data_IF_358620753560
#
_entry.id   IF_358620753560
#
_cell.length_a   1.000
_cell.length_b   1.000
_cell.length_c   1.000
_cell.angle_alpha   90.00
_cell.angle_beta   90.00
_cell.angle_gamma   90.00
#
_symmetry.space_group_name_H-M   'P 1'
#
loop_
_entity.id
_entity.type
_entity.pdbx_description
1 polymer ?
#
# COMPACT_ATOMS: atom_id res chain seq x y z
N UNK A 1 -44.09 -21.20 32.65
CA UNK A 1 -42.74 -20.38 33.35
C UNK A 1 -42.82 -19.17 32.49
N UNK A 2 -42.55 -18.03 33.26
CA UNK A 2 -43.41 -16.47 32.50
C UNK A 2 -42.50 -16.14 31.43
N UNK A 3 -43.21 -15.43 30.31
CA UNK A 3 -42.72 -14.91 29.28
C UNK A 3 -41.73 -13.40 29.71
N UNK A 4 -42.06 -12.62 30.83
CA UNK A 4 -41.15 -12.12 31.58
C UNK A 4 -39.71 -12.24 31.97
N UNK A 5 -39.89 -13.63 32.33
CA UNK A 5 -38.33 -14.44 32.52
C UNK A 5 -37.42 -14.64 31.63
N UNK A 6 -37.94 -14.80 30.39
CA UNK A 6 -36.91 -14.95 29.62
C UNK A 6 -36.50 -13.57 28.60
N UNK A 7 -37.81 -12.58 28.93
CA UNK A 7 -37.04 -11.35 28.36
C UNK A 7 -36.03 -10.48 29.25
N UNK A 8 -36.03 -10.79 30.92
CA UNK A 8 -34.90 -10.50 31.44
C UNK A 8 -33.72 -11.07 31.05
N UNK A 9 -33.71 -12.72 31.01
CA UNK A 9 -32.73 -13.32 30.27
C UNK A 9 -31.82 -12.62 29.36
N UNK A 10 -32.84 -12.16 28.08
CA UNK A 10 -32.29 -11.34 26.98
C UNK A 10 -31.78 -10.26 27.34
N UNK A 11 -32.40 -9.64 28.40
CA UNK A 11 -32.15 -8.44 28.67
C UNK A 11 -30.63 -8.13 29.17
N UNK A 12 -30.21 -9.22 29.71
CA UNK A 12 -29.36 -9.28 30.92
C UNK A 12 -28.42 -9.95 30.08
N UNK A 13 -28.39 -10.28 29.34
CA UNK A 13 -27.78 -10.98 27.79
C UNK A 13 -27.19 -10.08 26.93
N UNK A 14 -28.09 -9.19 26.95
CA UNK A 14 -27.63 -8.20 25.60
C UNK A 14 -26.90 -7.16 26.39
N UNK A 15 -27.15 -6.84 27.79
CA UNK A 15 -26.60 -5.98 28.57
C UNK A 15 -24.74 -6.39 28.50
N UNK A 16 -24.93 -7.09 29.19
CA UNK A 16 -23.46 -8.76 28.96
C UNK A 16 -22.84 -8.65 27.79
N UNK A 17 -23.44 -8.60 26.60
CA UNK A 17 -22.63 -8.63 25.71
C UNK A 17 -22.31 -6.99 25.01
N UNK A 18 -22.93 -6.15 25.87
CA UNK A 18 -22.54 -4.83 25.57
C UNK A 18 -21.19 -4.18 26.44
N UNK A 19 -21.25 -4.97 27.26
CA UNK A 19 -19.99 -4.71 28.40
C UNK A 19 -19.08 -5.60 28.20
N UNK A 20 -18.55 -7.01 27.13
CA UNK A 20 -17.73 -7.49 26.82
C UNK A 20 -17.11 -6.33 25.37
N UNK A 21 -16.22 -5.66 25.84
CA UNK A 21 -15.91 -4.39 25.12
C UNK A 21 -15.42 -4.91 23.81
N UNK A 22 -16.06 -4.24 22.65
CA UNK A 22 -15.80 -4.02 21.22
C UNK A 22 -13.92 -4.07 21.27
N UNK A 23 -13.79 -4.81 20.83
CA UNK A 23 -12.11 -4.77 20.11
C UNK A 23 -11.85 -4.23 19.46
N UNK A 24 -12.26 -2.74 19.60
CA UNK A 24 -12.10 -1.75 18.10
C UNK A 24 -10.32 -1.87 18.03
N UNK A 25 -9.70 -2.23 16.77
CA UNK A 25 -8.55 -1.27 16.40
C UNK A 25 -7.78 -0.61 17.42
N UNK A 26 -6.89 -0.37 18.38
CA UNK A 26 -6.46 0.08 19.28
C UNK A 26 -6.17 1.37 18.73
N UNK A 27 -6.39 2.42 18.24
CA UNK A 27 -6.04 3.63 17.54
C UNK A 27 -5.25 4.45 18.68
N UNK A 28 -4.01 4.59 18.13
CA UNK A 28 -3.39 6.10 18.69
C UNK A 28 -3.90 7.10 18.19
N UNK A 29 -4.11 8.53 19.39
CA UNK A 29 -4.09 9.76 18.74
C UNK A 29 -4.41 10.15 17.03
N UNK A 30 -5.35 10.61 16.48
CA UNK A 30 -4.67 10.85 15.24
C UNK A 30 -3.79 12.52 15.23
N UNK A 31 -2.63 12.25 13.77
CA UNK A 31 -1.96 13.14 14.27
C UNK A 31 -2.19 14.39 13.79
N UNK A 32 -2.92 15.50 14.50
CA UNK A 32 -3.41 16.43 13.63
C UNK A 32 -2.57 17.11 12.42
N UNK A 33 -3.30 17.63 11.36
CA UNK A 33 -3.00 17.31 9.66
C UNK A 33 -1.61 18.70 9.52
N UNK A 34 -1.49 19.41 10.50
CA UNK A 34 -0.68 20.55 10.59
C UNK A 34 0.75 19.41 10.49
N UNK A 35 0.79 18.76 11.08
CA UNK A 35 2.02 17.96 11.36
C UNK A 35 2.56 17.29 10.14
N UNK A 36 1.14 16.68 9.53
CA UNK A 36 1.06 15.28 8.55
C UNK A 36 2.07 15.38 7.36
N UNK A 37 3.27 16.30 7.40
CA UNK A 37 4.32 16.55 6.67
C UNK A 37 5.66 16.04 7.39
N UNK A 38 5.75 16.39 8.54
CA UNK A 38 6.57 16.07 9.53
C UNK A 38 6.57 14.48 9.68
N UNK A 39 5.53 14.08 9.68
CA UNK A 39 5.42 12.75 10.37
C UNK A 39 6.66 11.52 9.82
N UNK A 40 7.57 10.79 9.95
CA UNK A 40 8.39 10.26 9.40
C UNK A 40 8.27 8.81 9.86
N UNK A 41 8.83 7.77 9.56
CA UNK A 41 8.95 6.38 9.53
C UNK A 41 10.20 6.35 10.32
N UNK A 42 9.91 5.54 11.26
CA UNK A 42 11.16 5.24 12.03
C UNK A 42 12.36 4.69 11.32
N UNK A 43 13.53 5.18 11.42
CA UNK A 43 14.71 4.59 10.81
C UNK A 43 14.71 4.31 9.22
N UNK A 44 13.33 5.33 8.68
CA UNK A 44 13.60 5.35 7.38
C UNK A 44 12.62 6.70 7.13
N UNK A 45 14.00 7.73 6.78
CA UNK A 45 13.14 9.66 6.10
C UNK A 45 13.05 9.66 4.55
N UNK A 46 11.83 10.18 4.83
CA UNK A 46 12.17 10.61 3.29
C UNK A 46 11.51 9.48 2.36
N UNK A 47 10.78 8.43 3.19
CA UNK A 47 10.18 7.79 2.29
C UNK A 47 8.65 7.85 1.71
N UNK A 48 8.16 8.60 2.55
CA UNK A 48 6.70 9.14 1.48
C UNK A 48 6.06 10.61 1.64
N UNK A 49 5.43 11.20 0.93
CA UNK A 49 5.05 13.18 0.41
C UNK A 49 3.97 12.69 0.68
N UNK A 50 3.38 13.71 1.33
CA UNK A 50 2.32 14.66 1.36
C UNK A 50 1.55 15.73 0.37
N UNK A 51 1.22 15.11 -0.85
CA UNK A 51 1.37 15.83 -2.12
C UNK A 51 0.41 17.07 -2.07
N UNK A 52 -0.64 17.30 -1.21
CA UNK A 52 -1.53 18.60 -1.24
C UNK A 52 -0.34 19.70 -0.46
N UNK A 53 0.75 19.20 0.28
CA UNK A 53 1.47 20.59 0.81
C UNK A 53 2.82 20.79 -0.07
N UNK A 54 2.94 22.12 0.23
CA UNK A 54 4.57 22.67 -0.48
C UNK A 54 5.74 21.79 -0.05
N UNK A 55 5.85 21.58 0.79
CA UNK A 55 7.05 21.19 1.75
C UNK A 55 6.77 19.81 0.77
N UNK A 56 5.73 18.90 1.00
CA UNK A 56 6.01 17.75 0.21
C UNK A 56 6.01 17.57 -1.37
N UNK A 57 5.07 18.22 -1.75
CA UNK A 57 6.00 18.55 -3.41
C UNK A 57 6.70 18.52 -3.81
N UNK A 58 7.76 19.68 -2.62
CA UNK A 58 9.26 19.91 -2.98
C UNK A 58 10.03 18.48 -2.65
N UNK A 59 9.88 18.28 -1.68
CA UNK A 59 10.36 16.81 -1.20
C UNK A 59 10.28 16.15 -2.05
N UNK A 60 9.21 15.32 -2.94
CA UNK A 60 9.09 14.57 -3.89
C UNK A 60 9.89 15.13 -5.17
N UNK A 61 9.78 16.50 -5.96
CA UNK A 61 10.36 17.09 -6.57
C UNK A 61 11.95 16.59 -6.57
N UNK A 62 12.60 17.03 -5.36
CA UNK A 62 13.93 16.62 -5.12
C UNK A 62 14.39 15.16 -5.63
N UNK A 63 13.02 14.47 -4.96
CA UNK A 63 13.76 12.98 -5.15
C UNK A 63 13.91 12.74 -6.43
N UNK A 64 13.13 13.33 -7.38
CA UNK A 64 12.74 12.55 -8.79
C UNK A 64 14.15 13.36 -9.59
N UNK A 65 14.29 14.49 -9.29
CA UNK A 65 15.49 15.28 -9.96
C UNK A 65 16.58 14.27 -9.69
N UNK A 66 16.50 13.96 -8.68
CA UNK A 66 18.24 12.89 -7.99
C UNK A 66 17.80 11.52 -8.82
N UNK A 67 16.56 11.14 -9.04
CA UNK A 67 16.70 9.65 -9.91
C UNK A 67 16.57 10.19 -11.60
N UNK A 68 16.31 11.51 -12.20
CA UNK A 68 16.86 11.82 -13.15
C UNK A 68 17.89 12.18 -13.80
N UNK A 69 18.76 12.81 -13.20
CA UNK A 69 20.25 12.63 -12.81
C UNK A 69 21.05 11.77 -12.88
N UNK A 70 20.72 10.50 -11.84
CA UNK A 70 21.15 9.11 -12.01
C UNK A 70 20.84 8.44 -13.77
N UNK A 71 19.54 8.47 -13.70
CA UNK A 71 18.92 8.12 -15.38
C UNK A 71 19.54 8.20 -16.91
N UNK A 72 20.03 9.68 -16.82
CA UNK A 72 20.39 10.66 -17.34
C UNK A 72 21.87 10.04 -18.14
N UNK A 73 22.69 10.09 -16.52
CA UNK A 73 23.84 9.62 -16.23
C UNK A 73 23.93 7.41 -16.95
N UNK A 74 23.30 6.78 -16.52
CA UNK A 74 23.18 5.61 -17.32
C UNK A 74 22.33 5.64 -18.70
N UNK A 75 21.49 6.18 -19.00
CA UNK A 75 21.39 6.50 -20.17
C UNK A 75 20.98 7.74 -20.95
N UNK A 76 21.85 8.30 -21.48
CA UNK A 76 21.87 9.64 -21.97
C UNK A 76 21.02 9.93 -23.35
N UNK A 77 19.97 10.84 -23.03
CA UNK A 77 19.09 10.98 -24.14
C UNK A 77 18.02 9.56 -24.70
N UNK A 78 17.88 8.98 -23.78
CA UNK A 78 16.99 7.63 -23.51
C UNK A 78 15.58 8.51 -23.44
N UNK A 79 14.65 8.00 -24.44
CA UNK A 79 13.00 8.32 -24.01
C UNK A 79 12.75 7.88 -22.35
N UNK A 80 12.09 8.58 -22.07
CA UNK A 80 11.63 8.37 -20.28
C UNK A 80 10.27 7.88 -20.71
N UNK A 81 9.90 6.58 -20.41
CA UNK A 81 8.82 5.58 -20.71
C UNK A 81 8.11 5.61 -18.60
N UNK A 82 6.84 6.49 -18.69
CA UNK A 82 5.64 6.72 -17.59
C UNK A 82 5.00 5.28 -17.34
N UNK A 83 4.54 4.52 -16.61
CA UNK A 83 2.97 3.77 -16.82
C UNK A 83 2.61 4.52 -15.25
N UNK A 84 1.36 4.30 -15.84
CA UNK A 84 -0.09 4.47 -15.00
C UNK A 84 -0.69 3.68 -14.00
N UNK A 85 -0.56 3.06 -13.37
CA UNK A 85 -1.74 1.97 -12.98
C UNK A 85 -2.81 2.07 -12.17
N UNK A 86 -4.09 2.49 -12.72
CA UNK A 86 -5.31 2.84 -11.44
C UNK A 86 -5.79 1.69 -10.86
N UNK A 87 -6.42 2.37 -9.84
CA UNK A 87 -7.33 0.96 -9.29
C UNK A 87 -8.36 -0.05 -10.18
N UNK A 88 -9.32 -0.43 -9.56
CA UNK A 88 -10.24 -0.87 -10.11
C UNK A 88 -10.73 -2.81 -9.63
N UNK A 89 -10.10 -3.09 -8.52
CA UNK A 89 -10.19 -4.08 -7.68
C UNK A 89 -10.22 -5.36 -9.14
N UNK A 90 -11.16 -6.13 -9.53
CA UNK A 90 -11.17 -7.39 -10.18
C UNK A 90 -10.59 -7.04 -11.90
N UNK A 91 -11.23 -5.33 -12.17
CA UNK A 91 -10.33 -5.10 -13.40
C UNK A 91 -8.97 -5.06 -13.70
N UNK A 92 -7.79 -5.10 -12.54
CA UNK A 92 -6.62 -5.03 -12.72
C UNK A 92 -6.01 -6.65 -13.67
N UNK A 93 -7.46 -7.45 -13.51
CA UNK A 93 -6.79 -8.58 -14.72
C UNK A 93 -6.65 -8.28 -15.87
N UNK A 94 -7.39 -7.19 -16.64
CA UNK A 94 -7.30 -6.64 -17.87
C UNK A 94 -5.41 -5.89 -17.57
N UNK A 95 -5.23 -5.20 -16.62
CA UNK A 95 -4.04 -4.33 -16.69
C UNK A 95 -2.91 -5.39 -17.04
N UNK A 96 -2.77 -6.85 -16.12
CA UNK A 96 -2.52 -7.68 -16.55
C UNK A 96 -2.08 -8.30 -17.60
N UNK A 97 -2.67 -8.73 -18.03
CA UNK A 97 -3.16 -8.98 -19.75
C UNK A 97 -2.75 -8.32 -20.30
N UNK A 98 -3.08 -6.76 -20.47
CA UNK A 98 -2.38 -6.06 -21.13
C UNK A 98 -0.99 -5.77 -21.27
N UNK A 99 -0.09 -6.01 -19.88
CA UNK A 99 1.28 -6.07 -19.94
C UNK A 99 2.10 -7.20 -20.54
N UNK A 100 1.56 -8.50 -19.91
CA UNK A 100 1.84 -9.86 -20.30
C UNK A 100 1.83 -9.88 -22.19
N UNK A 101 0.65 -9.02 -22.68
CA UNK A 101 0.27 -9.46 -24.16
C UNK A 101 1.59 -8.70 -24.74
N UNK A 102 1.64 -7.33 -23.98
CA UNK A 102 2.50 -6.35 -24.43
C UNK A 102 4.26 -6.93 -24.80
N UNK A 103 4.37 -7.72 -23.52
CA UNK A 103 5.55 -8.58 -23.56
C UNK A 103 5.60 -9.32 -24.86
N UNK A 104 4.77 -10.02 -24.83
CA UNK A 104 4.82 -11.05 -26.05
C UNK A 104 4.88 -10.49 -27.74
N UNK A 105 4.27 -9.42 -27.45
CA UNK A 105 4.74 -8.27 -28.88
C UNK A 105 6.19 -7.96 -29.19
N UNK A 106 6.85 -8.23 -27.86
CA UNK A 106 8.52 -7.84 -28.18
C UNK A 106 8.57 -6.50 -28.17
N UNK A 107 7.10 -5.26 -27.61
CA UNK A 107 7.57 -4.09 -28.17
C UNK A 107 7.19 -3.44 -26.65
N UNK A 108 6.95 -4.00 -25.51
CA UNK A 108 7.31 -3.04 -24.43
C UNK A 108 8.78 -2.90 -23.88
N UNK A 109 8.23 -1.65 -23.71
CA UNK A 109 9.32 -0.48 -23.27
C UNK A 109 9.68 -1.18 -21.65
N UNK A 110 10.97 -0.96 -21.02
CA UNK A 110 11.55 -0.48 -19.94
C UNK A 110 10.67 0.61 -19.76
N UNK A 111 10.28 0.64 -18.29
CA UNK A 111 9.08 1.95 -17.82
C UNK A 111 10.20 2.59 -16.55
N UNK A 112 10.78 3.91 -17.20
CA UNK A 112 11.62 4.78 -15.62
C UNK A 112 11.07 5.17 -14.43
N UNK A 113 9.62 5.23 -15.04
CA UNK A 113 8.57 5.07 -13.52
C UNK A 113 7.42 4.30 -13.99
N UNK A 114 7.13 4.05 -12.79
CA UNK A 114 5.82 3.51 -12.49
C UNK A 114 5.17 3.94 -11.16
N UNK A 115 4.31 4.29 -11.50
CA UNK A 115 3.02 4.63 -10.33
C UNK A 115 2.16 3.57 -10.34
N UNK A 116 1.23 3.25 -9.05
CA UNK A 116 -0.06 2.38 -8.80
C UNK A 116 -0.84 3.12 -7.80
N UNK A 117 -2.35 2.72 -7.41
CA UNK A 117 -2.97 2.56 -6.52
C UNK A 117 -3.70 1.44 -6.87
N UNK A 118 -4.28 1.13 -5.33
CA UNK A 118 -5.09 -0.07 -5.38
C UNK A 118 -4.83 -1.18 -6.02
N UNK A 119 -5.47 -2.09 -7.12
CA UNK A 119 -4.77 -3.25 -7.88
C UNK A 119 -3.57 -2.69 -8.91
N UNK A 120 -3.89 -1.80 -8.96
CA UNK A 120 -2.44 -1.00 -9.75
C UNK A 120 -1.11 -1.38 -8.63
N UNK A 121 -1.35 -0.60 -7.37
CA UNK A 121 -0.24 -1.20 -6.83
C UNK A 121 0.11 -2.17 -6.40
N UNK A 122 -0.94 -3.27 -6.72
CA UNK A 122 -0.11 -4.86 -6.64
C UNK A 122 0.24 -5.36 -7.71
N UNK A 123 0.37 -4.67 -9.01
CA UNK A 123 0.72 -4.76 -9.95
C UNK A 123 2.46 -3.92 -10.46
N UNK A 124 2.16 -3.12 -9.61
CA UNK A 124 3.07 -1.91 -9.60
C UNK A 124 4.64 -2.46 -9.81
N UNK A 125 4.57 -3.40 -8.56
CA UNK A 125 6.32 -3.96 -8.59
C UNK A 125 6.82 -4.93 -9.18
N UNK A 126 5.89 -5.32 -9.96
CA UNK A 126 6.17 -6.26 -11.38
C UNK A 126 6.43 -6.24 -12.86
N UNK A 127 5.12 -4.92 -13.27
CA UNK A 127 5.34 -3.93 -14.13
C UNK A 127 6.71 -3.43 -13.77
N UNK A 128 7.39 -2.86 -12.75
CA UNK A 128 8.43 -2.00 -12.60
C UNK A 128 9.91 -2.81 -13.22
N UNK A 129 9.72 -4.08 -12.75
CA UNK A 129 11.26 -5.21 -12.73
C UNK A 129 11.38 -5.65 -14.20
N UNK A 130 9.51 -5.36 -15.01
CA UNK A 130 9.43 -6.04 -16.31
C UNK A 130 8.98 -7.47 -16.59
N UNK A 131 9.63 -7.99 -17.77
CA UNK A 131 8.81 -9.10 -18.66
C UNK A 131 9.27 -10.26 -17.87
N UNK A 132 10.49 -10.03 -17.34
CA UNK A 132 10.72 -11.64 -16.18
C UNK A 132 9.50 -11.92 -15.22
N UNK A 133 8.73 -10.85 -15.17
CA UNK A 133 7.72 -11.11 -13.92
C UNK A 133 6.27 -11.32 -14.17
N UNK A 134 6.22 -11.21 -16.00
CA UNK A 134 5.10 -11.53 -16.16
C UNK A 134 4.37 -12.97 -16.43
N UNK A 135 4.96 -13.98 -15.70
CA UNK A 135 4.46 -14.83 -16.08
C UNK A 135 3.74 -15.01 -14.01
N UNK A 136 4.85 -14.40 -13.12
CA UNK A 136 4.24 -14.45 -12.01
C UNK A 136 2.68 -13.49 -12.19
N UNK A 137 2.96 -12.83 -12.48
CA UNK A 137 1.79 -11.49 -12.84
C UNK A 137 0.67 -11.75 -13.31
N UNK A 138 0.57 -12.64 -14.51
CA UNK A 138 -0.33 -13.71 -14.96
C UNK A 138 -0.78 -14.42 -13.72
N UNK A 139 -0.06 -15.10 -13.51
CA UNK A 139 -0.78 -15.99 -12.36
C UNK A 139 -1.35 -15.71 -11.50
N UNK A 140 -1.13 -14.59 -10.84
CA UNK A 140 -1.71 -13.87 -10.04
C UNK A 140 -2.94 -13.04 -10.48
N UNK A 141 -3.60 -12.87 -11.46
CA UNK A 141 -4.42 -12.28 -11.75
C UNK A 141 -5.69 -13.68 -12.74
N UNK A 142 -4.96 -14.47 -12.82
CA UNK A 142 -5.97 -15.71 -13.35
C UNK A 142 -5.99 -17.12 -12.58
N UNK A 143 -5.32 -17.06 -11.09
CA UNK A 143 -5.69 -18.24 -10.66
C UNK A 143 -6.23 -17.79 -9.24
N UNK A 144 -5.96 -16.23 -9.25
CA UNK A 144 -6.53 -16.16 -7.49
C UNK A 144 -8.06 -15.54 -7.68
N UNK A 145 -8.94 -16.23 -7.08
CA UNK A 145 -10.39 -16.07 -6.80
C UNK A 145 -10.36 -14.92 -5.74
N UNK A 146 -11.97 -14.44 -5.74
CA UNK A 146 -12.44 -13.18 -4.57
C UNK A 146 -12.04 -13.81 -3.60
N UNK A 147 -12.25 -14.93 -2.96
CA UNK A 147 -12.10 -15.51 -2.21
C UNK A 147 -10.99 -15.72 -1.52
N UNK A 148 -9.65 -15.58 -2.40
CA UNK A 148 -7.99 -15.86 -1.90
C UNK A 148 -7.49 -14.25 -1.63
N UNK A 149 -8.81 -13.38 -2.19
CA UNK A 149 -8.57 -11.79 -1.26
C UNK A 149 -9.15 -11.43 -0.14
N UNK A 150 -10.45 -11.58 -0.13
CA UNK A 150 -11.20 -11.72 1.14
C UNK A 150 -12.08 -12.79 1.83
N UNK A 151 -11.66 -12.68 2.93
CA UNK A 151 -13.00 -13.15 3.78
C UNK A 151 -13.68 -12.68 3.64
N UNK A 152 -15.44 -12.90 3.64
CA UNK A 152 -16.55 -12.22 3.90
C UNK A 152 -16.82 -12.20 5.60
N UNK A 153 -16.75 -11.69 6.26
CA UNK A 153 -17.29 -11.92 7.73
C UNK A 153 -18.79 -11.84 8.09
N UNK A 154 -19.66 -12.09 7.23
CA UNK A 154 -21.23 -11.92 7.69
C UNK A 154 -21.37 -10.65 7.92
N UNK A 155 -22.22 -10.30 7.78
CA UNK A 155 -23.49 -9.11 8.25
C UNK A 155 -23.01 -8.48 9.93
N UNK A 156 -23.12 -9.78 10.66
CA UNK A 156 -23.29 -9.88 12.22
C UNK A 156 -22.00 -9.51 12.79
N UNK A 157 -20.94 -9.88 12.28
CA UNK A 157 -19.52 -9.70 12.82
C UNK A 157 -18.78 -8.15 11.93
N UNK A 158 -19.64 -7.94 10.82
CA UNK A 158 -19.34 -6.91 10.10
C UNK A 158 -20.02 -5.67 11.43
N UNK A 159 -20.69 -5.59 11.67
CA UNK A 159 -21.57 -4.83 12.55
C UNK A 159 -20.50 -4.24 13.82
N UNK A 160 -19.62 -5.07 14.32
CA UNK A 160 -18.38 -5.41 15.55
C UNK A 160 -17.29 -5.20 14.81
N UNK A 161 -16.69 -4.85 13.65
CA UNK A 161 -15.40 -4.81 13.13
C UNK A 161 -15.56 -3.64 12.16
N UNK A 162 -14.48 -2.98 12.38
CA UNK A 162 -13.89 -1.72 11.06
C UNK A 162 -14.23 -1.95 9.76
N UNK A 163 -14.41 -2.80 9.69
CA UNK A 163 -14.63 -3.33 7.93
C UNK A 163 -15.01 -4.88 7.96
N UNK A 164 -16.34 -5.08 6.29
CA UNK A 164 -16.66 -6.22 6.41
C UNK A 164 -15.91 -7.34 5.75
N UNK A 165 -14.38 -6.89 5.02
CA UNK A 165 -13.75 -7.65 5.02
C UNK A 165 -12.53 -8.13 5.92
N UNK A 166 -11.98 -9.44 5.42
CA UNK A 166 -10.98 -9.58 6.47
C UNK A 166 -9.36 -9.59 5.33
N UNK A 167 -8.71 -8.61 5.19
CA UNK A 167 -7.38 -8.48 4.45
C UNK A 167 -6.37 -9.53 4.75
N UNK A 168 -6.63 -10.38 5.62
CA UNK A 168 -5.10 -11.80 5.68
C UNK A 168 -5.28 -12.42 4.69
N UNK A 169 -5.95 -12.61 3.86
CA UNK A 169 -5.68 -13.04 2.45
C UNK A 169 -4.90 -12.54 1.84
N UNK A 170 -4.78 -10.98 1.30
CA UNK A 170 -4.41 -10.58 0.96
C UNK A 170 -3.20 -10.20 1.19
N UNK A 171 -2.73 -10.08 2.66
CA UNK A 171 -1.88 -9.78 2.88
C UNK A 171 -0.55 -10.95 3.13
N UNK A 172 -1.35 -12.29 3.09
CA UNK A 172 -0.43 -13.35 3.09
C UNK A 172 -0.47 -13.77 1.47
N UNK A 173 -0.76 -13.20 0.61
CA UNK A 173 -1.00 -13.04 -0.87
C UNK A 173 0.55 -12.58 -1.30
N UNK A 174 0.54 -11.09 -0.73
CA UNK A 174 1.38 -9.97 -1.30
C UNK A 174 2.46 -10.28 -0.08
N UNK A 175 2.72 -11.20 1.07
CA UNK A 175 3.62 -11.61 1.57
C UNK A 175 4.66 -12.90 0.87
N UNK A 176 3.76 -14.19 0.25
CA UNK A 176 4.10 -14.69 -0.74
C UNK A 176 4.88 -14.06 -1.57
N UNK A 177 4.57 -13.31 -2.74
CA UNK A 177 4.85 -12.41 -3.88
C UNK A 177 6.31 -11.77 -3.47
N UNK A 178 6.28 -10.98 -2.10
CA UNK A 178 6.89 -9.79 -2.08
C UNK A 178 7.94 -10.02 -1.38
N UNK A 179 9.02 -10.35 -2.16
CA UNK A 179 10.42 -11.01 -0.92
C UNK A 179 11.36 -10.78 -1.11
N UNK A 180 12.15 -10.23 0.03
CA UNK A 180 13.70 -9.73 0.31
C UNK A 180 14.26 -9.73 -1.17
N UNK A 181 14.08 -10.74 -2.33
CA UNK A 181 15.03 -10.99 -3.75
C UNK A 181 14.25 -9.91 -4.56
N UNK A 182 13.20 -9.78 -4.53
CA UNK A 182 12.61 -9.20 -5.18
C UNK A 182 12.68 -7.23 -4.52
N UNK A 183 12.40 -7.36 -3.66
CA UNK A 183 13.00 -5.63 -2.90
C UNK A 183 14.49 -5.32 -3.34
N UNK A 184 15.37 -6.40 -3.43
CA UNK A 184 16.86 -5.65 -3.43
C UNK A 184 16.75 -5.43 -5.11
N UNK A 185 16.20 -6.22 -6.05
CA UNK A 185 16.02 -6.08 -7.94
C UNK A 185 15.60 -4.53 -7.58
N UNK A 186 14.30 -4.00 -7.06
CA UNK A 186 13.93 -2.75 -6.73
C UNK A 186 14.39 -1.65 -6.43
N UNK A 187 15.43 -2.03 -5.16
CA UNK A 187 16.55 -1.21 -4.40
C UNK A 187 17.82 -1.28 -5.76
N UNK A 188 18.13 -2.06 -6.14
CA UNK A 188 19.33 -1.71 -7.59
C UNK A 188 18.98 -0.70 -9.31
N UNK A 189 17.08 -0.73 -9.22
CA UNK A 189 16.70 -0.26 -9.76
C UNK A 189 17.08 1.33 -9.79
N UNK A 190 16.51 1.63 -8.38
CA UNK A 190 16.16 2.81 -7.91
C UNK A 190 17.28 3.29 -7.61
N UNK A 191 18.42 2.70 -7.23
CA UNK A 191 19.77 3.36 -6.45
C UNK A 191 20.75 3.79 -7.96
N UNK A 192 21.06 2.43 -8.50
CA UNK A 192 21.87 2.34 -9.62
C UNK A 192 21.49 3.11 -10.59
N UNK A 193 19.78 2.89 -11.30
CA UNK A 193 19.42 3.25 -12.59
C UNK A 193 18.46 4.02 -12.41
N UNK A 194 18.04 4.74 -11.61
CA UNK A 194 17.56 6.17 -11.03
C UNK A 194 15.98 5.68 -11.71
N UNK A 195 15.68 4.55 -11.64
CA UNK A 195 14.23 4.28 -12.21
C UNK A 195 13.34 4.15 -10.51
N UNK A 196 12.07 4.43 -10.70
CA UNK A 196 11.49 5.28 -9.57
C UNK A 196 9.89 4.42 -9.74
N UNK A 197 9.50 3.98 -8.81
CA UNK A 197 8.00 3.14 -8.30
C UNK A 197 8.12 3.87 -7.67
N UNK A 198 6.39 4.27 -7.32
CA UNK A 198 5.43 5.06 -6.95
C UNK A 198 4.48 4.07 -6.44
N UNK A 199 3.62 4.32 -5.42
CA UNK A 199 2.44 3.98 -4.70
C UNK A 199 1.63 5.15 -4.01
N UNK A 200 0.50 5.49 -4.40
CA UNK A 200 -0.17 6.13 -3.75
C UNK A 200 -1.17 5.24 -2.10
N UNK A 201 -1.76 6.06 -1.43
CA UNK A 201 -2.30 6.04 -0.28
C UNK A 201 -3.02 6.96 -0.16
N UNK A 202 -4.24 6.74 0.78
CA UNK A 202 -5.31 7.67 1.47
C UNK A 202 -4.55 7.86 3.05
N UNK A 203 -4.26 8.96 3.94
CA UNK A 203 -4.19 8.81 5.09
C UNK A 203 -5.57 9.56 5.82
N UNK A 204 -6.14 8.23 6.70
CA UNK A 204 -7.72 8.59 6.57
C UNK A 204 -7.59 9.35 7.76
N UNK A 205 -7.25 9.98 8.43
CA UNK A 205 -6.99 10.73 9.81
C UNK A 205 -7.29 12.18 9.18
N UNK A 206 -6.48 12.35 7.90
CA UNK A 206 -6.28 13.48 7.45
C UNK A 206 -6.55 13.91 6.04
N UNK A 207 -7.80 13.13 5.47
CA UNK A 207 -8.13 12.66 4.45
C UNK A 207 -7.21 13.13 2.95
N UNK A 208 -5.41 12.92 3.25
CA UNK A 208 -4.55 13.42 2.41
C UNK A 208 -4.33 12.47 1.72
N UNK A 209 -3.93 12.86 0.20
CA UNK A 209 -3.33 11.61 -0.56
C UNK A 209 -1.64 11.67 0.04
N UNK A 210 -1.06 10.33 0.07
CA UNK A 210 0.22 10.16 0.26
C UNK A 210 1.37 9.29 -0.46
N UNK A 211 2.08 9.72 -0.94
CA UNK A 211 2.68 9.21 -2.11
C UNK A 211 3.66 8.17 -1.47
N UNK A 212 4.42 7.47 -1.84
CA UNK A 212 5.58 6.14 -1.21
C UNK A 212 6.20 6.16 -1.93
N UNK A 213 7.85 6.48 -1.98
CA UNK A 213 9.19 6.05 -2.66
C UNK A 213 9.06 4.40 -2.24
N UNK A 214 8.75 3.66 -3.14
CA UNK A 214 9.11 1.86 -2.86
C UNK A 214 10.66 2.00 -3.45
N UNK A 215 11.17 2.44 -3.91
CA UNK A 215 12.44 2.21 -4.35
C UNK A 215 13.53 2.98 -3.46
N UNK A 216 12.86 3.70 -2.77
CA UNK A 216 13.97 4.62 -1.21
C UNK A 216 13.00 3.47 -0.15
N UNK A 217 11.98 2.85 -0.02
CA UNK A 217 11.81 2.27 0.96
C UNK A 217 12.73 0.65 0.84
N UNK A 218 12.77 -0.06 -0.37
CA UNK A 218 13.75 -0.95 -0.94
C UNK A 218 14.85 -1.00 -0.50
N UNK A 219 15.35 0.25 -0.75
CA UNK A 219 17.02 0.73 -0.21
C UNK A 219 17.29 0.32 0.94
N UNK A 220 16.71 0.42 2.03
CA UNK A 220 17.24 0.45 3.03
C UNK A 220 17.39 -1.17 3.88
N UNK A 221 17.07 -1.90 2.63
CA UNK A 221 17.65 -3.36 2.97
C UNK A 221 17.41 -3.92 4.57
N UNK A 222 16.55 -4.12 4.77
CA UNK A 222 15.94 -4.25 6.15
C UNK A 222 14.63 -5.16 6.43
N UNK A 223 14.71 -5.77 7.82
CA UNK A 223 13.42 -6.52 7.53
C UNK A 223 11.88 -5.75 7.60
N UNK A 224 12.24 -4.40 8.18
CA UNK A 224 11.24 -3.31 8.15
C UNK A 224 11.12 -2.93 7.11
N UNK A 225 11.81 -2.06 6.38
CA UNK A 225 11.45 -1.86 5.13
C UNK A 225 10.24 -3.06 4.06
N UNK A 226 11.08 -4.44 4.16
CA UNK A 226 9.99 -5.22 3.58
C UNK A 226 8.39 -5.54 4.34
N UNK A 227 8.55 -5.30 5.84
CA UNK A 227 7.35 -5.16 6.16
C UNK A 227 6.47 -4.07 6.05
N UNK A 228 7.52 -2.86 5.69
CA UNK A 228 6.30 -1.44 5.12
C UNK A 228 6.72 -1.51 3.82
N UNK A 229 6.99 -1.74 3.33
CA UNK A 229 6.78 -1.86 1.41
C UNK A 229 5.36 -2.82 1.33
N UNK A 230 5.19 -3.86 2.33
CA UNK A 230 4.09 -4.84 2.22
C UNK A 230 2.88 -4.31 2.78
N UNK A 231 2.81 -3.53 3.81
CA UNK A 231 2.38 -2.76 3.99
C UNK A 231 1.62 -1.62 3.08
N UNK A 232 2.36 -0.38 2.91
CA UNK A 232 2.20 0.29 1.82
C UNK A 232 1.22 -0.11 0.88
N UNK A 233 1.27 -1.39 -0.03
CA UNK A 233 0.81 -2.10 -0.99
C UNK A 233 -0.71 -2.53 -0.60
N UNK A 234 -0.98 -3.27 0.70
CA UNK A 234 -1.93 -3.39 1.31
C UNK A 234 -2.70 -2.36 1.55
N UNK A 235 -2.11 -1.43 2.23
CA UNK A 235 -2.74 -0.30 2.36
C UNK A 235 -4.00 0.65 1.31
N UNK A 236 -2.51 0.62 0.25
CA UNK A 236 -3.61 1.28 -1.21
C UNK A 236 -4.57 0.16 -1.44
N UNK A 237 -4.57 -1.33 -1.42
CA UNK A 237 -5.50 -2.12 -1.75
C UNK A 237 -6.63 -1.35 -1.14
N UNK A 238 -6.70 -1.15 0.38
CA UNK A 238 -7.63 -1.48 1.17
C UNK A 238 -8.75 -0.85 1.23
N UNK A 239 -9.78 -0.51 0.65
CA UNK A 239 -10.88 0.42 0.33
C UNK A 239 -11.34 0.58 1.37
N UNK A 240 -11.80 2.00 1.70
CA UNK A 240 -12.16 2.38 3.12
C UNK A 240 -14.05 1.83 3.70
N UNK A 241 -14.43 1.02 4.75
CA UNK A 241 -15.96 0.69 5.03
C UNK A 241 -15.66 -0.83 4.72
N UNK A 242 -14.82 -1.02 3.59
CA UNK A 242 -14.74 -2.01 3.01
C UNK A 242 -13.96 -3.21 3.50
N UNK A 243 -12.72 -2.54 4.28
CA UNK A 243 -11.68 -3.29 4.44
C UNK A 243 -11.36 -2.91 6.06
N UNK A 244 -11.00 -3.20 6.72
CA UNK A 244 -9.92 -2.42 8.09
C UNK A 244 -8.99 -1.64 7.69
N UNK A 245 -9.15 -0.60 8.14
CA UNK A 245 -7.43 0.23 7.97
C UNK A 245 -6.35 -0.72 8.35
N UNK A 246 -5.13 -0.18 7.57
CA UNK A 246 -3.93 -0.32 7.55
C UNK A 246 -3.24 0.18 8.89
N UNK A 247 -3.32 -0.19 9.81
CA UNK A 247 -2.42 0.95 11.05
C UNK A 247 -0.99 0.77 10.88
N UNK A 248 -0.77 2.11 11.21
CA UNK A 248 0.88 2.01 11.87
C UNK A 248 1.18 2.82 12.77
N UNK A 249 2.05 2.07 13.52
CA UNK A 249 3.15 3.07 14.07
C UNK A 249 3.94 3.95 13.66
N UNK A 250 3.57 5.21 13.57
CA UNK A 250 4.05 6.45 13.12
C UNK A 250 4.99 6.42 14.38
N UNK A 251 6.28 6.71 14.42
CA UNK A 251 6.85 7.43 15.52
C UNK A 251 7.04 8.82 15.21
N UNK A 252 6.27 9.59 15.77
CA UNK A 252 6.78 11.21 15.59
C UNK A 252 7.70 11.42 16.55
N UNK A 253 9.20 11.44 16.20
CA UNK A 253 9.80 12.63 16.80
C UNK A 253 9.89 13.85 16.68
N UNK A 254 8.52 14.31 17.02
CA UNK A 254 8.72 15.98 17.32
C UNK A 254 10.28 16.50 18.15
N UNK A 255 11.26 16.55 17.09
CA UNK A 255 12.08 17.34 17.55
C UNK A 255 11.13 19.36 17.82
N UNK A 256 10.82 19.06 19.43
CA UNK A 256 10.12 20.32 19.87
C UNK A 256 11.45 21.16 19.79
N UNK A 257 12.41 21.96 19.27
CA UNK A 257 12.99 22.85 19.87
C UNK A 257 12.42 24.22 20.07
N UNK A 258 12.65 23.91 21.71
CA UNK A 258 12.15 25.06 22.43
C UNK A 258 13.10 26.24 22.28
N UNK A 259 12.24 27.47 21.89
CA UNK A 259 12.93 28.53 21.41
C UNK A 259 12.20 29.25 22.76
#
# INVERSE_FOLDING_TARGET
MNMRWYLRILLALFLLGTLTGWKTLERKTALPARYANEATIDGMAGVRYSVNTPGGIQALLTDLEQALEILNREQPKAPINYLSLSGGGGHGAFGAGLLYGWSQSGTRPEFNMVTGVSTGALMAPFAFLGESYDAQLKTLYTTISKKDVVRDRGYALALLSDGMGDTTPLYQLITKNITPELLRKIAYEYKVRGRVLMIGTTNLDTTQPIIWNMGKIAAYDSPEALRLFRKVMLASASLPGFFSPVMRAICIHLLVAMA
#
